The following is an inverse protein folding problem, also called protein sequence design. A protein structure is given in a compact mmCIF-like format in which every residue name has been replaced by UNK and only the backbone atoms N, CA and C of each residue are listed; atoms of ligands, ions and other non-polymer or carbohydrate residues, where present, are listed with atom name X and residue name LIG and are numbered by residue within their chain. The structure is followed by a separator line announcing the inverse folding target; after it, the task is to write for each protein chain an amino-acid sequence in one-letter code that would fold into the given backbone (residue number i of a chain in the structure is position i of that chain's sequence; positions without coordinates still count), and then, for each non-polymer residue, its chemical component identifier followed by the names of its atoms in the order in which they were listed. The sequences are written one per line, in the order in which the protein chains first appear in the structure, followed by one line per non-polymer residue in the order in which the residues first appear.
data_IF_178678146823
#
_entry.id   IF_178678146823
#
_cell.length_a   1.000
_cell.length_b   1.000
_cell.length_c   1.000
_cell.angle_alpha   90.00
_cell.angle_beta   90.00
_cell.angle_gamma   90.00
#
_symmetry.space_group_name_H-M   'P 1'
#
loop_
_entity.id
_entity.type
_entity.pdbx_description
1 polymer ?
#
# COMPACT_ATOMS: atom_id res chain seq x y z
N UNK A 1 9.32 -32.11 0.33
CA UNK A 1 8.36 -31.17 0.73
C UNK A 1 8.16 -29.85 0.45
N UNK A 2 7.51 -29.31 -1.02
CA UNK A 2 7.23 -28.18 -1.34
C UNK A 2 6.31 -27.64 -0.85
N UNK A 3 6.75 -26.31 -0.12
CA UNK A 3 5.48 -25.99 1.00
C UNK A 3 4.38 -24.80 -0.29
N UNK A 4 3.38 -25.28 -0.34
CA UNK A 4 2.19 -24.33 -1.37
C UNK A 4 2.27 -23.07 -0.63
N UNK A 5 3.06 -21.85 -0.81
CA UNK A 5 2.50 -20.26 -0.70
C UNK A 5 1.36 -19.87 -1.11
N UNK A 6 0.45 -19.85 -0.27
CA UNK A 6 -1.24 -19.36 -0.56
C UNK A 6 -1.24 -18.18 -0.91
N UNK A 7 -1.73 -17.90 -2.07
CA UNK A 7 -1.61 -16.59 -2.13
C UNK A 7 -3.39 -16.36 -2.23
N UNK A 8 -3.02 -14.77 -1.41
CA UNK A 8 -4.73 -14.62 -0.65
C UNK A 8 -5.25 -13.48 -2.24
N UNK A 9 -6.23 -14.13 -2.85
CA UNK A 9 -7.10 -13.18 -3.68
C UNK A 9 -8.41 -13.23 -3.32
N UNK A 10 -9.22 -12.23 -3.66
CA UNK A 10 -10.45 -11.69 -3.09
C UNK A 10 -11.57 -12.02 -4.25
N UNK A 11 -12.40 -12.65 -4.24
CA UNK A 11 -13.36 -13.18 -4.97
C UNK A 11 -14.23 -12.97 -4.63
N UNK A 12 -15.56 -11.98 -5.08
CA UNK A 12 -16.94 -12.11 -4.75
C UNK A 12 -17.66 -12.56 -6.15
N UNK A 13 -17.99 -14.06 -5.33
CA UNK A 13 -18.60 -15.07 -6.01
C UNK A 13 -19.86 -15.72 -4.82
N UNK A 14 -20.91 -15.72 -5.53
CA UNK A 14 -21.90 -16.31 -4.88
C UNK A 14 -22.30 -17.00 -5.74
N UNK A 15 -21.49 -18.66 -5.43
CA UNK A 15 -22.19 -20.00 -6.08
C UNK A 15 -21.17 -21.22 -6.06
N UNK A 16 -21.87 -21.91 -5.58
CA UNK A 16 -21.00 -23.12 -5.53
C UNK A 16 -20.14 -23.87 -6.35
N UNK A 17 -18.81 -24.03 -6.63
CA UNK A 17 -18.16 -24.93 -6.95
C UNK A 17 -17.80 -24.83 -8.38
N UNK A 18 -17.92 -23.78 -8.69
CA UNK A 18 -17.66 -24.12 -10.43
C UNK A 18 -16.71 -22.47 -11.16
N UNK A 19 -15.57 -22.12 -11.18
CA UNK A 19 -14.52 -21.11 -11.97
C UNK A 19 -15.31 -20.52 -12.76
N UNK A 20 -16.20 -19.82 -12.81
CA UNK A 20 -17.01 -19.20 -14.03
C UNK A 20 -15.75 -18.04 -15.18
N UNK A 21 -15.44 -18.34 -16.19
CA UNK A 21 -14.87 -17.43 -17.34
C UNK A 21 -15.33 -15.86 -16.84
N UNK A 22 -14.89 -15.17 -16.19
CA UNK A 22 -14.74 -14.04 -15.18
C UNK A 22 -14.97 -13.47 -14.36
N UNK A 23 -14.09 -14.11 -13.44
CA UNK A 23 -14.43 -13.68 -12.08
C UNK A 23 -13.86 -12.28 -11.98
N UNK A 24 -14.21 -11.04 -11.43
CA UNK A 24 -13.31 -10.00 -11.14
C UNK A 24 -12.54 -10.44 -10.05
N UNK A 25 -11.39 -10.54 -10.08
CA UNK A 25 -10.42 -10.24 -9.20
C UNK A 25 -9.58 -9.07 -8.74
N UNK A 26 -9.60 -8.68 -7.17
CA UNK A 26 -8.96 -7.36 -7.05
C UNK A 26 -7.33 -8.04 -6.66
N UNK A 27 -6.48 -7.62 -6.73
CA UNK A 27 -4.82 -7.69 -6.53
C UNK A 27 -4.12 -6.51 -6.44
N UNK A 28 -3.12 -6.45 -5.78
CA UNK A 28 -2.21 -5.12 -5.75
C UNK A 28 -0.88 -5.75 -6.00
N UNK A 29 0.09 -5.23 -6.55
CA UNK A 29 1.30 -5.45 -6.63
C UNK A 29 1.97 -4.04 -5.88
N UNK A 30 3.13 -4.98 -4.84
CA UNK A 30 3.25 -3.45 -4.09
C UNK A 30 4.72 -3.52 -4.67
N UNK A 31 5.25 -2.07 -4.83
CA UNK A 31 6.93 -1.92 -5.00
C UNK A 31 7.34 -1.40 -3.73
N UNK A 32 8.55 -1.43 -3.04
CA UNK A 32 9.24 -0.48 -2.05
C UNK A 32 10.91 -0.16 -2.71
N UNK A 33 10.70 1.11 -3.00
CA UNK A 33 12.46 1.44 -3.18
C UNK A 33 13.31 2.16 -2.22
N UNK A 34 14.07 1.91 -1.95
CA UNK A 34 15.00 2.17 -0.51
C UNK A 34 16.53 3.41 -1.14
N UNK A 35 16.38 4.24 -0.30
CA UNK A 35 17.91 4.83 -0.61
C UNK A 35 17.75 5.11 0.66
N UNK A 36 19.51 5.07 0.90
CA UNK A 36 19.98 5.04 2.47
C UNK A 36 20.26 6.28 2.86
N UNK A 37 20.57 6.34 4.38
CA UNK A 37 20.67 7.88 4.86
C UNK A 37 21.97 8.63 4.47
N UNK A 38 22.91 8.03 3.69
CA UNK A 38 23.81 9.36 2.63
C UNK A 38 23.41 9.55 1.66
N UNK A 39 22.87 8.37 1.21
CA UNK A 39 21.69 9.28 -0.05
C UNK A 39 20.69 10.02 -0.16
N UNK A 40 19.94 9.62 1.06
CA UNK A 40 19.11 10.89 0.70
C UNK A 40 19.40 12.25 1.38
N UNK A 41 20.92 12.31 2.36
CA UNK A 41 21.29 13.04 2.65
C UNK A 41 21.72 14.01 1.52
N UNK A 42 22.58 13.59 1.05
CA UNK A 42 22.90 14.00 -0.05
C UNK A 42 21.86 14.99 -1.23
N UNK A 43 21.26 14.07 -1.80
CA UNK A 43 19.79 14.81 -2.34
C UNK A 43 19.12 15.84 -1.54
N UNK A 44 18.73 15.70 -0.17
CA UNK A 44 18.48 16.51 0.25
C UNK A 44 19.08 18.03 0.45
N UNK A 45 20.67 18.09 0.53
CA UNK A 45 21.41 19.10 0.51
C UNK A 45 21.30 19.91 -0.96
N UNK A 46 21.18 19.06 -2.29
CA UNK A 46 21.01 19.16 -3.44
C UNK A 46 19.38 19.80 -4.01
N UNK A 47 18.88 19.59 -3.50
CA UNK A 47 17.71 20.06 -3.55
C UNK A 47 16.54 21.34 -2.51
N UNK A 48 17.80 21.05 -1.69
CA UNK A 48 17.50 22.08 -0.45
C UNK A 48 15.91 21.48 0.24
N UNK A 49 14.89 20.74 -0.28
CA UNK A 49 14.23 19.99 0.55
C UNK A 49 14.22 18.44 1.00
N UNK A 50 13.80 17.83 1.07
CA UNK A 50 13.41 16.42 1.15
C UNK A 50 12.70 15.82 -0.30
N UNK A 51 14.24 14.92 -0.63
CA UNK A 51 13.66 14.33 -1.68
C UNK A 51 12.24 13.26 -1.77
N UNK A 52 11.80 13.25 -3.37
CA UNK A 52 10.70 12.09 -3.70
C UNK A 52 11.59 11.13 -4.85
N UNK A 53 11.02 10.01 -5.07
CA UNK A 53 11.63 9.25 -5.97
C UNK A 53 11.96 9.75 -7.10
N UNK A 54 11.18 10.67 -7.51
CA UNK A 54 11.48 11.10 -9.04
C UNK A 54 12.69 12.01 -8.87
N UNK A 55 13.13 12.75 -7.65
CA UNK A 55 14.07 13.52 -7.50
C UNK A 55 15.22 12.55 -7.45
N UNK A 56 15.43 11.02 -6.93
CA UNK A 56 16.89 10.46 -6.86
C UNK A 56 16.70 9.96 -8.23
N UNK A 57 15.22 9.80 -9.40
CA UNK A 57 15.51 9.04 -10.21
C UNK A 57 16.67 10.66 -11.41
N UNK A 58 16.09 11.60 -11.18
CA UNK A 58 16.60 12.75 -12.01
C UNK A 58 17.76 13.06 -11.35
N UNK A 59 18.31 13.01 -10.38
CA UNK A 59 19.61 13.01 -9.40
C UNK A 59 20.40 11.84 -9.79
N UNK A 60 19.55 10.31 -10.85
CA UNK A 60 20.14 9.27 -11.05
C UNK A 60 21.07 8.64 -9.82
N UNK A 61 20.69 9.28 -9.20
CA UNK A 61 20.81 7.69 -7.43
C UNK A 61 19.72 7.05 -7.56
N UNK A 62 20.29 5.68 -7.62
CA UNK A 62 19.55 4.12 -7.47
C UNK A 62 19.53 3.91 -6.47
N UNK A 63 18.54 3.25 -6.03
CA UNK A 63 17.71 3.01 -4.80
C UNK A 63 19.09 1.84 -4.74
N UNK A 64 19.14 1.41 -3.06
CA UNK A 64 20.30 0.31 -2.79
C UNK A 64 19.24 -1.00 -2.45
N UNK A 65 17.73 -1.15 -2.70
CA UNK A 65 16.94 -2.11 -2.55
C UNK A 65 15.81 -1.89 -3.46
N UNK A 66 14.94 -2.41 -4.52
CA UNK A 66 13.94 -2.55 -4.77
C UNK A 66 12.87 -4.09 -4.58
N UNK A 67 12.50 -3.93 -4.40
CA UNK A 67 11.08 -5.25 -4.10
C UNK A 67 10.11 -5.18 -4.31
N UNK A 68 9.55 -6.22 -4.66
CA UNK A 68 8.17 -6.32 -5.10
C UNK A 68 7.25 -7.81 -3.96
N UNK A 69 5.66 -7.50 -4.08
CA UNK A 69 5.31 -7.98 -3.19
C UNK A 69 3.88 -8.15 -3.78
N UNK A 70 3.61 -9.55 -4.35
CA UNK A 70 1.92 -9.41 -5.59
C UNK A 70 1.07 -10.33 -4.10
N UNK A 71 -0.27 -9.45 -4.06
CA UNK A 71 -1.55 -10.09 -3.28
C UNK A 71 -1.81 -8.81 -2.17
N UNK A 72 -3.00 -8.54 -1.76
CA UNK A 72 -3.62 -8.14 -0.76
C UNK A 72 -4.88 -9.12 -0.35
N UNK A 73 -5.43 -8.79 0.87
CA UNK A 73 -7.31 -8.98 0.35
C UNK A 73 -7.69 -7.58 0.26
N UNK A 74 -8.94 -7.39 -0.21
CA UNK A 74 -9.68 -6.68 -0.41
C UNK A 74 -10.38 -6.30 0.99
N UNK A 75 -10.46 -5.35 2.09
CA UNK A 75 -11.11 -4.82 2.71
C UNK A 75 -13.16 -5.24 2.54
N UNK A 76 -14.03 -5.32 3.21
CA UNK A 76 -15.28 -5.01 3.12
C UNK A 76 -15.71 -3.63 2.89
N UNK A 77 -14.93 -3.02 3.79
CA UNK A 77 -14.84 -1.27 3.96
C UNK A 77 -14.57 -0.79 2.77
N UNK A 78 -13.33 -1.46 1.87
CA UNK A 78 -12.67 -0.96 0.97
C UNK A 78 -14.03 -0.60 -0.60
N UNK A 79 -14.67 -2.38 0.12
CA UNK A 79 -15.42 -2.68 -1.30
C UNK A 79 -16.61 -1.99 -1.48
N UNK A 80 -17.16 -1.21 0.02
CA UNK A 80 -18.53 -0.42 0.12
C UNK A 80 -17.95 0.90 -0.19
N UNK A 81 -16.63 0.97 0.01
CA UNK A 81 -16.65 2.81 -0.68
C UNK A 81 -16.41 2.64 -1.94
N UNK A 82 -15.74 1.37 -2.87
CA UNK A 82 -15.79 1.55 -4.19
C UNK A 82 -17.18 1.58 -4.63
N UNK A 83 -17.84 0.66 -4.32
CA UNK A 83 -19.22 0.81 -5.14
C UNK A 83 -20.39 1.76 -4.69
N UNK A 84 -20.32 2.55 -3.43
CA UNK A 84 -20.46 4.00 -3.61
C UNK A 84 -20.07 4.96 -4.46
N UNK A 85 -19.01 5.28 -4.72
CA UNK A 85 -18.78 5.87 -5.92
C UNK A 85 -19.34 5.83 -6.79
N UNK A 86 -19.46 4.52 -7.56
CA UNK A 86 -19.82 4.07 -8.71
C UNK A 86 -20.90 4.53 -8.64
N UNK A 87 -21.93 4.16 -7.50
CA UNK A 87 -23.33 4.25 -7.74
C UNK A 87 -23.97 5.95 -7.25
N UNK A 88 -22.76 6.78 -7.42
CA UNK A 88 -22.78 7.81 -6.92
C UNK A 88 -23.55 8.06 -5.76
N UNK A 89 -23.61 7.12 -4.75
CA UNK A 89 -24.13 7.19 -3.23
C UNK A 89 -23.25 8.73 -2.37
N UNK A 90 -22.00 8.31 -2.90
CA UNK A 90 -21.03 9.73 -2.48
C UNK A 90 -19.91 8.77 -1.28
N UNK A 91 -19.09 9.30 -0.65
CA UNK A 91 -17.79 8.90 0.14
C UNK A 91 -16.86 9.67 -0.21
N UNK A 92 -15.42 9.32 0.02
CA UNK A 92 -14.04 9.94 -0.63
C UNK A 92 -13.58 9.65 -1.27
N UNK A 93 -13.48 10.26 -2.55
CA UNK A 93 -12.50 9.08 -3.98
C UNK A 93 -11.01 8.92 -3.44
N UNK A 94 -10.34 8.14 -3.51
CA UNK A 94 -8.87 7.58 -3.56
C UNK A 94 -8.24 8.20 -4.80
N UNK A 95 -7.86 9.78 -4.51
CA UNK A 95 -7.01 10.89 -4.86
C UNK A 95 -5.89 10.92 -4.32
N UNK A 96 -5.06 11.82 -4.63
CA UNK A 96 -3.43 12.06 -3.98
C UNK A 96 -3.75 12.80 -3.34
N UNK A 97 -5.03 13.65 -2.52
CA UNK A 97 -5.20 14.51 -1.51
C UNK A 97 -6.25 13.86 -0.29
N UNK A 98 -6.63 12.83 -0.67
CA UNK A 98 -7.62 11.72 0.05
C UNK A 98 -6.83 10.59 0.32
N UNK A 99 -5.54 9.65 -0.44
CA UNK A 99 -5.52 8.14 -0.30
C UNK A 99 -4.17 8.52 0.84
N UNK A 100 -3.53 7.20 1.68
CA UNK A 100 -1.91 6.76 1.83
C UNK A 100 -2.12 5.81 2.08
N UNK A 101 -0.67 5.37 2.18
CA UNK A 101 0.00 3.79 2.13
C UNK A 101 0.16 3.92 2.93
N UNK A 102 -0.55 2.91 4.33
CA UNK A 102 -0.49 2.24 5.43
C UNK A 102 0.66 1.66 5.97
N UNK A 103 1.97 1.74 6.62
CA UNK A 103 2.67 0.37 6.73
C UNK A 103 2.90 0.41 8.23
N UNK A 104 3.03 -0.92 8.58
CA UNK A 104 3.09 -1.46 9.99
C UNK A 104 4.19 -2.62 10.28
N UNK A 105 4.10 -2.45 11.45
CA UNK A 105 4.94 -3.77 12.07
C UNK A 105 4.14 -5.07 12.83
N UNK A 106 2.81 -4.96 12.59
CA UNK A 106 2.17 -6.15 13.07
C UNK A 106 2.41 -7.64 11.71
N UNK A 107 2.71 -8.49 12.84
CA UNK A 107 3.24 -9.81 12.26
C UNK A 107 3.02 -10.75 13.31
N UNK A 108 2.00 -10.59 14.28
CA UNK A 108 2.29 -11.77 15.46
C UNK A 108 0.83 -11.68 16.21
N UNK A 109 0.40 -12.85 16.08
CA UNK A 109 -0.88 -13.88 16.74
C UNK A 109 0.07 -13.63 18.20
N UNK A 110 0.16 -13.58 19.11
CA UNK A 110 0.17 -14.09 20.22
C UNK A 110 1.12 -15.56 20.44
N UNK A 111 1.74 -16.04 19.34
CA UNK A 111 2.43 -17.74 19.81
C UNK A 111 3.04 -17.60 18.10
N UNK A 112 3.46 -16.77 17.40
CA UNK A 112 4.48 -16.46 16.36
C UNK A 112 4.27 -16.77 15.18
N UNK A 113 3.06 -16.74 14.83
CA UNK A 113 2.15 -16.99 13.35
C UNK A 113 1.65 -15.70 13.00
N UNK A 114 1.77 -15.09 11.63
CA UNK A 114 1.52 -14.08 11.29
C UNK A 114 -0.31 -14.26 11.17
N UNK A 115 -0.51 -12.79 11.43
CA UNK A 115 -1.73 -13.02 11.03
C UNK A 115 -2.34 -12.29 10.27
N UNK A 116 -3.30 -13.12 9.19
CA UNK A 116 -3.47 -13.47 7.75
C UNK A 116 -4.61 -11.84 7.29
N UNK A 117 -4.24 -11.19 6.63
CA UNK A 117 -5.13 -10.19 6.39
C UNK A 117 -6.88 -10.73 6.02
N UNK A 118 -8.02 -10.41 6.80
CA UNK A 118 -8.92 -10.68 6.48
C UNK A 118 -9.48 -9.42 5.74
N UNK A 119 -11.11 -9.98 5.01
CA UNK A 119 -11.72 -8.85 4.63
C UNK A 119 -12.50 -7.84 5.76
N UNK A 120 -12.82 -8.18 7.13
CA UNK A 120 -12.99 -7.40 8.24
C UNK A 120 -12.20 -6.46 8.38
N UNK A 121 -11.02 -6.29 7.81
CA UNK A 121 -10.10 -5.69 8.60
C UNK A 121 -10.13 -3.96 8.71
N UNK A 122 -10.08 -3.50 9.22
CA UNK A 122 -10.71 -1.78 8.99
C UNK A 122 -8.95 -0.88 9.10
N UNK A 123 -8.27 -1.43 9.85
CA UNK A 123 -6.79 -1.47 9.77
C UNK A 123 -5.62 -2.14 10.04
N UNK A 124 -4.63 -1.27 9.93
CA UNK A 124 -3.32 -2.11 10.00
C UNK A 124 -3.18 -3.18 11.35
N UNK A 125 -2.92 -4.10 11.70
CA UNK A 125 -2.63 -5.29 12.91
C UNK A 125 -1.82 -4.86 13.48
N UNK A 126 -1.06 -4.14 13.43
CA UNK A 126 0.13 -3.33 14.25
C UNK A 126 -0.67 -2.56 14.90
N UNK A 127 0.46 -2.66 16.29
CA UNK A 127 -0.41 -1.49 17.44
C UNK A 127 -0.23 -0.20 16.92
N UNK A 128 -0.95 0.45 17.72
CA UNK A 128 -1.45 1.87 17.61
C UNK A 128 -0.20 2.78 18.03
N UNK A 129 0.05 3.59 17.30
CA UNK A 129 1.66 4.41 17.70
C UNK A 129 2.83 4.67 16.60
N UNK A 130 3.22 5.39 16.57
CA UNK A 130 4.44 5.58 15.19
C UNK A 130 5.63 4.65 15.43
N UNK A 131 5.64 4.47 16.27
CA UNK A 131 6.81 3.59 16.41
C UNK A 131 6.16 1.90 15.62
N UNK A 132 4.99 2.00 15.74
CA UNK A 132 4.54 0.46 15.01
C UNK A 132 3.36 0.19 13.37
N UNK A 133 2.99 1.65 13.39
CA UNK A 133 2.56 1.97 12.11
C UNK A 133 2.58 3.32 11.72
N UNK A 134 2.01 3.29 10.15
CA UNK A 134 2.81 4.96 9.94
C UNK A 134 1.89 4.76 8.32
N UNK A 135 0.65 5.92 8.64
CA UNK A 135 0.02 5.87 7.09
C UNK A 135 0.63 7.05 6.42
N UNK A 136 1.48 7.27 5.03
CA UNK A 136 2.01 8.30 4.83
C UNK A 136 0.55 8.63 3.44
N UNK A 137 0.96 9.81 3.23
CA UNK A 137 0.00 10.38 2.43
C UNK A 137 0.52 10.66 0.88
N UNK A 138 -0.45 9.58 0.02
CA UNK A 138 -0.06 10.19 -1.45
C UNK A 138 0.72 10.80 -2.22
N UNK A 139 1.79 11.16 -2.74
CA UNK A 139 2.23 12.31 -3.33
C UNK A 139 1.89 11.94 -5.01
N UNK A 140 1.61 11.21 -6.05
CA UNK A 140 0.98 11.01 -7.09
C UNK A 140 -0.31 9.72 -7.29
N UNK A 141 -1.16 9.72 -7.58
CA UNK A 141 -1.84 9.21 -7.65
C UNK A 141 -2.62 9.00 -9.28
N UNK A 142 -2.60 8.09 -10.39
CA UNK A 142 -3.04 7.81 -11.53
C UNK A 142 -3.78 6.33 -11.45
N UNK A 143 -4.56 5.83 -13.29
CA UNK A 143 -5.59 5.31 -13.40
C UNK A 143 -6.57 5.67 -13.33
N UNK A 144 -7.37 4.79 -13.47
CA UNK A 144 -8.83 4.70 -13.74
C UNK A 144 -9.50 4.18 -15.01
N UNK A 145 -10.75 4.01 -15.19
CA UNK A 145 -11.52 3.97 -16.82
C UNK A 145 -11.69 4.90 -17.29
N UNK A 146 -11.19 5.47 -18.10
CA UNK A 146 -11.29 6.39 -19.19
C UNK A 146 -12.18 6.11 -20.53
N UNK A 147 -13.64 6.75 -21.17
CA UNK A 147 -14.23 6.68 -21.93
C UNK A 147 -13.49 6.14 -23.24
N UNK A 148 -13.29 5.34 -23.72
CA UNK A 148 -13.23 5.66 -25.35
C UNK A 148 -11.85 4.97 -25.45
N UNK A 149 -10.84 4.38 -24.95
CA UNK A 149 -9.99 3.29 -24.98
C UNK A 149 -9.79 2.08 -24.52
N UNK A 150 -8.49 1.12 -24.54
CA UNK A 150 -8.30 0.05 -24.52
C UNK A 150 -7.23 0.44 -22.93
N UNK A 151 -8.00 0.71 -21.49
CA UNK A 151 -6.94 1.04 -20.52
C UNK A 151 -6.89 -0.06 -19.75
N UNK A 152 -5.72 -0.26 -18.88
CA UNK A 152 -5.55 -0.73 -17.79
C UNK A 152 -7.15 -0.54 -17.06
N UNK A 153 -7.23 -2.08 -16.39
CA UNK A 153 -8.09 -1.67 -15.08
C UNK A 153 -7.15 -1.61 -13.42
N UNK A 154 -6.97 -0.59 -13.55
CA UNK A 154 -5.87 0.04 -12.47
C UNK A 154 -5.91 1.07 -12.01
N UNK A 155 -5.72 1.15 -10.97
CA UNK A 155 -5.13 2.35 -9.78
C UNK A 155 -4.02 2.19 -9.38
N UNK A 156 -2.96 3.34 -9.40
CA UNK A 156 -1.78 3.48 -9.22
C UNK A 156 -1.48 4.68 -8.08
N UNK A 157 -0.89 3.98 -6.80
CA UNK A 157 -1.09 5.18 -5.87
C UNK A 157 0.98 5.00 -5.50
N UNK A 158 1.12 6.32 -5.19
CA UNK A 158 2.92 6.64 -4.57
C UNK A 158 2.55 7.33 -3.56
N UNK A 159 3.60 6.82 -2.44
CA UNK A 159 3.81 7.67 -1.20
C UNK A 159 5.53 7.60 -0.67
N UNK A 160 5.72 8.65 -0.23
CA UNK A 160 7.47 8.99 -0.66
C UNK A 160 7.27 8.70 1.50
N UNK A 161 8.27 8.28 2.22
CA UNK A 161 8.43 8.04 3.26
C UNK A 161 10.08 8.92 3.53
N UNK A 162 9.71 9.47 4.76
CA UNK A 162 10.69 10.60 4.91
C UNK A 162 11.63 9.97 5.23
N UNK A 163 12.69 10.65 6.33
CA UNK A 163 13.71 10.24 6.98
C UNK A 163 13.34 10.27 8.68
N UNK A 164 11.86 10.24 8.87
CA UNK A 164 11.46 10.35 9.95
C UNK A 164 9.70 9.78 10.38
N UNK A 165 9.72 8.52 8.84
CA UNK A 165 8.09 8.12 8.73
C UNK A 165 8.57 6.86 8.34
N UNK A 166 7.81 6.08 9.22
CA UNK A 166 7.62 4.82 9.26
C UNK A 166 8.90 4.02 9.62
N UNK A 167 9.76 4.30 10.52
CA UNK A 167 11.47 3.81 10.65
C UNK A 167 10.95 2.87 11.74
N UNK A 168 10.34 1.69 11.52
CA UNK A 168 10.06 0.07 11.94
C UNK A 168 10.31 -1.01 10.98
N UNK A 169 10.50 -1.96 10.91
CA UNK A 169 10.15 -2.79 10.30
C UNK A 169 8.55 -3.03 9.57
N UNK A 170 8.45 -3.22 8.39
CA UNK A 170 7.45 -3.00 7.21
C UNK A 170 6.75 -4.38 7.18
N UNK A 171 5.86 -5.07 7.90
CA UNK A 171 5.48 -6.01 7.63
C UNK A 171 4.06 -6.64 7.38
N UNK A 172 3.41 -4.89 6.94
CA UNK A 172 2.09 -5.32 6.46
C UNK A 172 2.12 -3.93 5.76
N UNK A 173 1.44 -3.32 4.90
CA UNK A 173 0.77 -2.53 3.65
C UNK A 173 -0.96 -2.71 4.09
N UNK A 174 -1.70 -1.24 3.36
CA UNK A 174 -3.13 -0.82 3.40
C UNK A 174 -2.71 0.42 2.85
N UNK A 175 -3.83 0.25 1.90
CA UNK A 175 -4.57 1.87 1.88
C UNK A 175 -5.50 2.31 2.65
N UNK A 176 -5.60 3.83 2.81
CA UNK A 176 -6.49 4.27 3.21
C UNK A 176 -6.99 5.54 2.71
N UNK A 177 -7.91 5.89 3.47
CA UNK A 177 -8.90 7.34 2.82
C UNK A 177 -8.78 8.19 4.07
N UNK A 178 -7.45 8.28 4.07
CA UNK A 178 -6.68 9.70 5.07
C UNK A 178 -6.25 10.91 4.64
N UNK A 179 -6.17 11.97 5.18
CA UNK A 179 -6.10 13.42 4.48
C UNK A 179 -4.49 13.94 4.56
N UNK A 180 -3.91 13.28 6.05
CA UNK A 180 -2.72 14.04 6.35
C UNK A 180 -1.57 12.33 6.71
N UNK A 181 -0.54 12.68 6.72
CA UNK A 181 0.02 11.67 7.14
C UNK A 181 0.40 11.76 8.56
N UNK A 182 0.45 10.30 9.12
CA UNK A 182 0.75 10.03 10.85
C UNK A 182 0.40 8.59 11.23
N UNK A 183 0.21 8.26 12.74
CA UNK A 183 0.01 7.01 13.29
C UNK A 183 -1.23 6.71 13.06
N UNK A 184 -2.18 7.79 13.06
CA UNK A 184 -3.87 8.24 13.45
C UNK A 184 -4.34 7.24 12.16
N UNK A 185 -5.46 6.16 12.58
CA UNK A 185 -6.14 5.73 11.32
C UNK A 185 -7.51 6.80 11.63
N UNK A 186 -7.72 7.38 10.49
CA UNK A 186 -8.81 8.05 9.73
C UNK A 186 -9.82 7.39 9.14
N UNK A 187 -9.82 6.47 8.64
CA UNK A 187 -10.19 5.77 7.66
C UNK A 187 -10.51 4.32 7.50
N UNK A 188 -11.54 3.10 7.58
CA UNK A 188 -11.15 1.94 7.03
C UNK A 188 -10.45 1.84 5.82
N UNK A 189 -9.61 0.75 6.29
CA UNK A 189 -8.73 0.39 5.08
C UNK A 189 -9.94 -0.10 3.32
N UNK A 190 -8.83 0.47 2.52
CA UNK A 190 -9.40 -0.59 1.58
C UNK A 190 -8.82 -2.03 0.93
N UNK A 191 -7.56 -2.02 1.19
CA UNK A 191 -7.09 -3.33 1.05
C UNK A 191 -5.96 -3.25 2.63
N UNK A 192 -5.34 -4.77 2.45
CA UNK A 192 -4.91 -4.91 3.41
C UNK A 192 -3.72 -5.97 3.12
N UNK A 193 -2.58 -6.11 3.00
CA UNK A 193 -1.84 -7.60 2.81
C UNK A 193 -0.62 -7.81 4.35
N UNK A 194 -0.73 -8.82 4.65
CA UNK A 194 0.34 -9.25 5.60
C UNK A 194 1.60 -9.97 5.11
N UNK A 195 2.60 -10.33 6.10
CA UNK A 195 3.78 -10.99 5.95
C UNK A 195 4.10 -10.78 4.49
N UNK A 196 4.54 -9.04 4.09
CA UNK A 196 5.33 -8.82 2.76
C UNK A 196 6.88 -8.56 3.82
N UNK A 197 7.10 -8.63 4.75
CA UNK A 197 8.52 -8.16 5.35
C UNK A 197 9.51 -7.90 4.14
N UNK A 198 9.11 -6.53 4.16
CA UNK A 198 10.25 -5.00 3.33
C UNK A 198 11.76 -4.89 4.28
N UNK A 199 11.98 -5.40 5.42
CA UNK A 199 13.00 -5.20 6.06
C UNK A 199 12.46 -3.91 7.09
N UNK A 200 13.76 -3.57 7.98
CA UNK A 200 13.64 -2.33 8.66
C UNK A 200 13.93 -1.02 8.26
N UNK A 201 12.99 0.05 7.93
CA UNK A 201 13.46 1.69 7.90
C UNK A 201 13.96 1.83 9.24
N UNK A 202 15.49 2.50 8.46
CA UNK A 202 16.29 3.18 9.64
C UNK A 202 15.66 4.98 9.56
N UNK A 203 16.30 6.05 10.43
CA UNK A 203 15.75 7.09 10.61
C UNK A 203 16.69 7.74 9.44
N UNK A 204 16.70 8.77 8.86
CA UNK A 204 16.90 9.16 7.76
C UNK A 204 17.22 8.94 6.18
N UNK A 205 16.66 7.38 6.27
CA UNK A 205 16.72 7.08 5.03
C UNK A 205 15.10 7.35 4.15
N UNK A 206 15.08 7.29 2.86
CA UNK A 206 13.69 7.50 2.07
C UNK A 206 13.83 6.45 1.48
N UNK A 207 12.29 5.45 1.73
CA UNK A 207 11.57 4.89 0.90
C UNK A 207 10.38 5.57 0.45
N UNK A 208 10.58 4.74 -1.26
CA UNK A 208 9.04 4.96 -1.82
C UNK A 208 8.39 3.68 -1.58
N UNK A 209 6.85 3.63 -1.69
CA UNK A 209 6.23 2.54 -1.80
C UNK A 209 4.65 2.96 -2.63
N UNK A 210 5.04 1.61 -3.75
CA UNK A 210 3.67 2.27 -5.01
C UNK A 210 2.69 1.15 -4.29
N UNK A 211 1.81 1.57 -4.62
CA UNK A 211 0.51 0.34 -4.52
C UNK A 211 0.06 0.80 -6.01
N UNK A 212 -0.14 -0.70 -6.94
CA UNK A 212 -1.04 -0.65 -8.04
C UNK A 212 -1.79 -2.06 -7.63
N UNK A 213 -3.12 -1.02 -8.13
CA UNK A 213 -4.53 -2.37 -7.76
C UNK A 213 -4.81 -2.21 -9.54
N UNK A 214 -5.16 -3.77 -9.38
CA UNK A 214 -5.29 -4.59 -10.83
C UNK A 214 -7.25 -4.96 -10.54
N UNK A 215 -7.79 -4.61 -11.71
CA UNK A 215 -9.37 -5.48 -11.26
C UNK A 215 -8.97 -6.00 -12.67
N UNK A 216 -8.73 -7.52 -12.93
CA UNK A 216 -8.97 -8.42 -14.00
C UNK A 216 -10.31 -8.97 -14.41
#
# INVERSE_FOLDING_TARGET
MTLDHGHAGGALAAGAGIPLPGDGRATTLWRVERWGADATRWATLRLDRAPTDRDFARLRVAPYAVTEHLGNVLCTAGWTRLLNLAGGLGGQAYDNTHTRIGVGNGTVTAGGGSVPAVAADTDLAAASGAANRWFQLVTASTGGPTVGGTVPKTLTYVAVFGGSDGNFAWNEMGLDAGTASGATVTAPLLNHATSIAQGTKAAGQTWTATATLSFT
#
